data_IF_213174857340
#
_entry.id   IF_213174857340
#
_cell.length_a   1.000
_cell.length_b   1.000
_cell.length_c   1.000
_cell.angle_alpha   90.00
_cell.angle_beta   90.00
_cell.angle_gamma   90.00
#
_symmetry.space_group_name_H-M   'P 1'
#
loop_
_entity.id
_entity.type
_entity.pdbx_description
1 polymer ?
#
# COMPACT_ATOMS: atom_id res chain seq x y z
N UNK A 1 -90.94 -23.16 -8.39
CA UNK A 1 -89.89 -24.66 -8.28
C UNK A 1 -88.16 -23.99 -7.78
N UNK A 2 -88.28 -24.02 -6.55
CA UNK A 2 -86.51 -23.65 -5.99
C UNK A 2 -85.73 -24.63 -6.21
N UNK A 3 -84.37 -23.84 -7.15
CA UNK A 3 -83.23 -25.47 -6.91
C UNK A 3 -82.17 -24.56 -6.50
N UNK A 4 -81.70 -24.89 -5.24
CA UNK A 4 -80.68 -24.55 -4.62
C UNK A 4 -79.36 -25.18 -4.93
N UNK A 5 -78.81 -24.70 -5.45
CA UNK A 5 -77.12 -25.00 -6.00
C UNK A 5 -76.04 -24.98 -4.32
N UNK A 6 -75.76 -25.65 -3.94
CA UNK A 6 -74.99 -26.01 -3.11
C UNK A 6 -73.23 -25.61 -3.37
N UNK A 7 -72.67 -24.79 -3.28
CA UNK A 7 -71.50 -24.46 -3.40
C UNK A 7 -70.49 -25.19 -2.15
N UNK A 8 -69.95 -26.40 -3.13
CA UNK A 8 -68.95 -26.84 -2.28
C UNK A 8 -67.57 -25.13 -1.96
N UNK A 9 -67.50 -25.42 -0.65
CA UNK A 9 -66.05 -24.52 -0.61
C UNK A 9 -64.95 -25.87 -0.18
N UNK A 10 -64.13 -25.27 -1.23
CA UNK A 10 -62.68 -26.12 -1.51
C UNK A 10 -61.98 -26.06 -0.63
N UNK A 11 -61.59 -26.33 0.94
CA UNK A 11 -60.38 -25.46 1.23
C UNK A 11 -59.23 -26.56 0.96
N UNK A 12 -58.51 -25.58 0.39
CA UNK A 12 -57.20 -26.19 -0.05
C UNK A 12 -56.63 -25.52 1.72
N UNK A 13 -56.08 -27.08 2.09
CA UNK A 13 -55.03 -26.99 3.24
C UNK A 13 -53.46 -27.12 2.36
N UNK A 14 -53.27 -25.17 2.55
CA UNK A 14 -52.04 -24.83 2.20
C UNK A 14 -51.02 -25.82 3.08
N UNK A 15 -50.13 -27.39 3.11
CA UNK A 15 -49.35 -27.75 3.83
C UNK A 15 -48.10 -26.85 4.03
N UNK A 16 -47.78 -26.10 4.59
CA UNK A 16 -46.66 -25.70 4.89
C UNK A 16 -45.84 -26.05 5.58
N UNK A 17 -44.63 -26.90 4.91
CA UNK A 17 -43.32 -27.60 4.91
C UNK A 17 -43.07 -26.79 5.84
N UNK A 18 -42.87 -26.95 7.57
CA UNK A 18 -41.97 -26.58 8.27
C UNK A 18 -40.50 -27.66 8.26
N UNK A 19 -39.87 -27.24 7.13
CA UNK A 19 -38.65 -27.63 7.51
C UNK A 19 -37.92 -27.21 8.70
N UNK A 20 -37.64 -28.43 9.19
CA UNK A 20 -37.21 -28.48 10.55
C UNK A 20 -36.00 -27.57 10.55
N UNK A 21 -35.65 -26.16 11.03
CA UNK A 21 -34.83 -25.17 11.03
C UNK A 21 -33.82 -25.69 11.92
N UNK A 22 -32.80 -26.92 11.00
CA UNK A 22 -31.86 -27.25 12.34
C UNK A 22 -31.12 -25.99 12.61
N UNK A 23 -31.52 -26.01 13.94
CA UNK A 23 -30.62 -24.63 14.71
C UNK A 23 -29.39 -25.73 15.20
N UNK A 24 -27.89 -25.05 14.27
CA UNK A 24 -26.80 -25.73 14.99
C UNK A 24 -26.71 -25.39 16.60
N UNK A 25 -25.96 -26.94 17.05
CA UNK A 25 -26.13 -26.59 17.90
C UNK A 25 -24.89 -25.17 18.62
N UNK A 26 -24.84 -24.60 19.24
CA UNK A 26 -24.09 -23.50 19.33
C UNK A 26 -23.48 -23.50 21.49
N UNK A 27 -22.69 -24.50 21.40
CA UNK A 27 -22.64 -24.27 23.11
C UNK A 27 -22.02 -23.92 23.81
N UNK A 28 -21.33 -22.56 23.21
CA UNK A 28 -20.56 -21.57 24.21
C UNK A 28 -21.58 -20.13 23.48
N UNK A 29 -22.54 -20.13 22.65
CA UNK A 29 -22.88 -18.86 22.11
C UNK A 29 -22.43 -17.81 21.60
N UNK A 30 -21.22 -17.85 20.74
CA UNK A 30 -20.56 -17.48 19.94
C UNK A 30 -21.80 -16.85 18.69
N UNK A 31 -22.79 -17.34 18.36
CA UNK A 31 -23.04 -16.98 16.78
C UNK A 31 -22.55 -18.35 15.93
N UNK A 32 -21.14 -18.92 16.10
CA UNK A 32 -20.48 -20.19 15.46
C UNK A 32 -21.13 -21.27 15.99
N UNK A 33 -21.84 -21.84 14.83
CA UNK A 33 -22.49 -23.33 15.47
C UNK A 33 -21.43 -24.54 15.53
N UNK A 34 -21.55 -25.54 16.52
CA UNK A 34 -20.58 -26.16 16.82
C UNK A 34 -19.58 -27.04 15.64
N UNK A 35 -20.38 -27.46 14.80
CA UNK A 35 -19.90 -28.08 13.76
C UNK A 35 -19.35 -27.07 12.52
N UNK A 36 -18.75 -25.68 12.71
CA UNK A 36 -18.08 -25.23 12.33
C UNK A 36 -16.95 -24.07 13.10
N UNK A 37 -17.07 -24.97 14.65
CA UNK A 37 -16.65 -23.92 15.53
C UNK A 37 -15.18 -24.78 15.69
N UNK A 38 -13.83 -24.59 15.72
CA UNK A 38 -12.77 -24.85 16.19
C UNK A 38 -12.89 -25.31 18.03
N UNK A 39 -13.66 -24.46 18.51
CA UNK A 39 -13.39 -23.89 20.15
C UNK A 39 -14.91 -24.01 20.78
N UNK A 40 -15.79 -25.34 20.63
CA UNK A 40 -16.95 -25.68 20.63
C UNK A 40 -17.54 -25.35 22.13
N UNK A 41 -16.45 -25.02 23.38
CA UNK A 41 -16.76 -24.53 24.59
C UNK A 41 -16.20 -23.38 25.15
N UNK A 42 -15.63 -22.53 24.26
CA UNK A 42 -14.94 -21.13 24.34
C UNK A 42 -15.06 -19.86 23.53
N UNK A 43 -16.21 -19.26 23.78
CA UNK A 43 -16.95 -18.44 22.67
C UNK A 43 -15.82 -17.43 22.39
N UNK A 44 -15.35 -16.96 21.08
CA UNK A 44 -14.37 -16.23 20.41
C UNK A 44 -14.64 -15.56 19.16
N UNK A 45 -14.13 -15.17 19.02
CA UNK A 45 -14.22 -13.91 17.28
C UNK A 45 -13.43 -14.15 16.44
N UNK A 46 -12.15 -15.41 16.60
CA UNK A 46 -11.48 -15.43 15.79
C UNK A 46 -11.66 -16.39 14.75
N UNK A 47 -11.26 -16.08 13.21
CA UNK A 47 -12.06 -16.01 11.80
C UNK A 47 -10.95 -16.54 11.11
N UNK A 48 -9.24 -16.14 11.14
CA UNK A 48 -8.35 -16.19 10.13
C UNK A 48 -7.99 -17.91 10.75
N UNK A 49 -7.60 -17.88 11.87
CA UNK A 49 -6.71 -19.62 12.02
C UNK A 49 -7.62 -20.50 12.82
N UNK A 50 -8.88 -20.41 13.36
CA UNK A 50 -9.12 -21.22 14.74
C UNK A 50 -10.95 -20.37 14.17
N UNK A 51 -12.08 -20.58 13.52
CA UNK A 51 -13.32 -20.34 13.89
C UNK A 51 -13.96 -20.70 14.96
N UNK A 52 -14.32 -19.26 15.65
CA UNK A 52 -14.88 -19.49 17.16
C UNK A 52 -14.01 -19.54 18.42
N UNK A 53 -12.82 -19.50 18.01
CA UNK A 53 -11.87 -19.09 19.30
C UNK A 53 -11.46 -18.33 19.99
N UNK A 54 -11.29 -17.90 21.16
CA UNK A 54 -11.10 -16.90 21.52
C UNK A 54 -9.96 -15.77 20.66
N UNK A 55 -10.12 -14.81 20.63
CA UNK A 55 -9.18 -13.82 20.13
C UNK A 55 -9.27 -12.19 20.87
N UNK A 56 -8.36 -12.30 21.94
CA UNK A 56 -8.60 -11.45 23.09
C UNK A 56 -8.07 -9.85 22.14
N UNK A 57 -7.42 -9.59 21.63
CA UNK A 57 -7.41 -8.65 20.74
C UNK A 57 -8.31 -8.41 19.56
N UNK A 58 -8.66 -9.31 19.23
CA UNK A 58 -9.70 -8.81 17.95
C UNK A 58 -9.32 -8.97 16.69
N UNK A 59 -7.54 -9.47 16.20
CA UNK A 59 -7.13 -8.93 14.87
C UNK A 59 -7.59 -10.21 14.21
N UNK A 60 -8.71 -11.08 14.41
CA UNK A 60 -8.74 -12.38 14.05
C UNK A 60 -8.39 -13.57 14.22
N UNK A 61 -6.55 -13.64 14.63
CA UNK A 61 -5.87 -14.63 15.26
C UNK A 61 -6.57 -14.79 16.13
N UNK A 62 -6.67 -16.16 16.73
CA UNK A 62 -6.80 -17.13 17.82
C UNK A 62 -5.86 -17.04 19.05
N UNK A 63 -6.22 -16.57 20.11
CA UNK A 63 -5.25 -16.21 21.40
C UNK A 63 -4.06 -17.78 21.44
N UNK A 64 -4.74 -18.65 20.41
CA UNK A 64 -3.86 -20.32 20.98
C UNK A 64 -2.47 -20.20 19.76
N UNK A 65 -2.91 -19.69 18.60
CA UNK A 65 -1.76 -19.22 17.61
C UNK A 65 -1.21 -17.87 17.74
N UNK A 66 -1.73 -16.96 18.38
CA UNK A 66 -1.34 -15.60 18.62
C UNK A 66 -0.14 -15.65 19.98
N UNK A 67 0.95 -14.73 19.85
CA UNK A 67 1.99 -14.98 20.80
C UNK A 67 1.48 -13.55 21.31
N UNK A 68 0.54 -12.79 20.96
CA UNK A 68 0.44 -10.98 21.43
C UNK A 68 -1.61 -11.09 21.41
N UNK A 69 -2.14 -11.60 23.26
CA UNK A 69 -3.15 -12.01 23.40
C UNK A 69 -3.87 -10.31 23.78
N UNK A 70 -2.80 -9.15 23.53
CA UNK A 70 -3.88 -7.86 24.26
C UNK A 70 -3.21 -7.43 23.31
N UNK A 71 -4.11 -6.19 22.98
CA UNK A 71 -4.26 -5.29 21.43
C UNK A 71 -3.07 -4.60 21.12
N UNK A 72 -2.35 -4.73 20.16
CA UNK A 72 -0.61 -4.24 20.56
C UNK A 72 -1.49 -2.83 20.06
N UNK A 73 -1.19 -1.71 20.63
CA UNK A 73 -1.35 -0.46 19.73
C UNK A 73 -0.47 -0.25 18.73
N UNK A 74 0.81 -0.65 18.71
CA UNK A 74 1.71 -0.64 17.21
C UNK A 74 1.66 -1.51 16.17
N UNK A 75 0.48 -2.34 16.20
CA UNK A 75 0.44 -3.78 14.96
C UNK A 75 -0.84 -3.78 14.96
N UNK A 76 -1.72 -2.66 14.59
CA UNK A 76 -3.18 -2.49 14.17
C UNK A 76 -3.19 -3.01 12.45
N UNK A 77 -3.27 -4.65 12.69
CA UNK A 77 -3.55 -5.37 11.22
C UNK A 77 -2.00 -5.23 10.16
N UNK A 78 -1.80 -6.00 10.25
CA UNK A 78 -0.96 -5.96 8.74
C UNK A 78 -1.16 -5.23 7.67
N UNK A 79 -1.71 -4.32 7.58
CA UNK A 79 -2.02 -3.24 6.22
C UNK A 79 -0.74 -3.70 5.21
N UNK A 80 -1.00 -5.07 4.65
CA UNK A 80 0.04 -5.42 3.68
C UNK A 80 -0.45 -4.33 2.69
N UNK A 81 -0.43 -3.50 2.04
CA UNK A 81 0.14 -2.44 0.99
C UNK A 81 0.70 -3.32 0.22
N UNK A 82 0.21 -4.12 -0.77
CA UNK A 82 0.22 -4.98 -1.85
C UNK A 82 0.28 -4.34 -3.04
N UNK A 83 1.17 -4.19 -3.34
CA UNK A 83 1.46 -4.22 -4.80
C UNK A 83 1.71 -5.95 -5.70
N UNK A 84 1.85 -6.03 -7.06
CA UNK A 84 2.42 -7.82 -7.24
C UNK A 84 3.35 -7.57 -7.63
N UNK A 85 4.59 -6.34 -7.14
CA UNK A 85 5.77 -6.35 -7.98
C UNK A 85 6.37 -5.78 -6.30
N UNK A 86 7.26 -5.22 -6.38
CA UNK A 86 8.73 -5.13 -5.32
C UNK A 86 8.65 -3.67 -5.15
N UNK A 87 8.27 -3.15 -3.94
CA UNK A 87 8.45 -1.74 -3.28
C UNK A 87 10.32 -1.41 -3.41
N UNK A 88 10.79 -0.45 -3.93
CA UNK A 88 12.13 -0.47 -3.69
C UNK A 88 12.65 0.69 -2.52
N UNK A 89 11.74 1.71 -2.33
CA UNK A 89 11.69 2.80 -1.39
C UNK A 89 10.87 3.75 -1.00
N UNK A 90 10.69 4.00 0.33
CA UNK A 90 9.75 3.98 0.93
C UNK A 90 10.45 5.02 1.91
N UNK A 91 9.75 6.29 2.09
CA UNK A 91 10.23 7.78 3.07
C UNK A 91 8.79 8.42 3.89
N UNK A 92 8.71 8.73 5.16
CA UNK A 92 7.88 9.51 5.60
C UNK A 92 7.96 10.95 5.71
N UNK A 93 7.11 11.97 4.94
CA UNK A 93 7.57 13.10 5.37
C UNK A 93 7.48 14.07 6.81
N UNK A 94 8.59 14.90 6.72
CA UNK A 94 9.21 15.43 7.67
C UNK A 94 8.06 15.58 8.53
N UNK A 95 6.78 15.47 8.91
CA UNK A 95 5.72 16.15 9.82
C UNK A 95 5.25 14.63 10.69
N UNK A 96 5.53 13.17 9.31
CA UNK A 96 5.23 11.95 9.74
C UNK A 96 3.90 11.63 9.59
N UNK A 97 3.18 12.49 8.82
CA UNK A 97 1.60 12.19 8.13
C UNK A 97 1.57 11.22 7.08
N UNK A 98 2.14 11.44 6.42
CA UNK A 98 2.52 10.31 4.82
C UNK A 98 3.64 10.17 5.18
N UNK A 99 3.30 8.51 3.89
CA UNK A 99 4.72 7.99 3.20
C UNK A 99 4.29 8.30 1.97
N UNK A 100 5.39 8.21 1.33
CA UNK A 100 5.86 8.08 -0.25
C UNK A 100 6.87 6.95 -0.52
N UNK A 101 6.05 5.82 -1.33
CA UNK A 101 6.69 4.86 -2.02
C UNK A 101 6.95 5.15 -3.69
N UNK A 102 7.94 3.95 -3.92
CA UNK A 102 8.44 3.94 -5.42
C UNK A 102 8.69 2.08 -5.95
N UNK A 103 7.45 2.07 -6.83
CA UNK A 103 7.87 0.24 -6.98
C UNK A 103 8.15 -0.10 -8.37
N UNK A 104 8.40 -1.43 -8.59
CA UNK A 104 8.49 -2.09 -9.65
C UNK A 104 7.39 -2.07 -10.68
N UNK A 105 5.86 -1.68 -10.13
CA UNK A 105 5.06 -1.54 -10.89
C UNK A 105 4.86 -0.24 -11.23
N UNK A 106 5.80 0.35 -11.59
CA UNK A 106 5.99 1.75 -12.10
C UNK A 106 5.24 3.15 -11.45
N UNK A 107 5.23 3.00 -10.10
CA UNK A 107 3.98 3.86 -9.73
C UNK A 107 4.94 4.53 -8.39
N UNK A 108 4.68 5.90 -8.63
CA UNK A 108 5.26 6.36 -7.17
C UNK A 108 3.54 6.52 -6.64
N UNK A 109 3.52 6.25 -5.17
CA UNK A 109 2.16 6.71 -4.25
C UNK A 109 2.67 7.56 -2.80
N UNK A 110 1.33 8.15 -2.38
CA UNK A 110 1.90 8.78 -1.45
C UNK A 110 0.24 8.16 -0.49
N UNK A 111 0.86 7.57 0.88
CA UNK A 111 0.09 6.75 1.63
C UNK A 111 -0.23 8.17 3.00
N UNK A 112 -1.40 7.58 3.54
CA UNK A 112 -1.84 8.64 4.86
C UNK A 112 -0.74 7.50 6.23
N UNK A 113 0.00 7.88 6.42
CA UNK A 113 0.55 6.90 8.04
C UNK A 113 0.02 6.25 8.85
N UNK A 114 -1.17 7.11 9.35
CA UNK A 114 -1.58 7.01 9.90
C UNK A 114 -3.08 5.57 9.74
N UNK A 115 -3.54 6.53 8.71
CA UNK A 115 -5.02 5.25 7.90
C UNK A 115 -4.63 4.41 7.22
N UNK A 116 -2.90 4.40 6.52
CA UNK A 116 -2.49 3.50 5.50
C UNK A 116 -3.27 3.52 4.17
N UNK A 117 -3.90 4.55 4.43
CA UNK A 117 -4.82 4.83 3.01
C UNK A 117 -4.15 5.51 1.89
N UNK A 118 -4.15 4.29 0.77
CA UNK A 118 -2.83 5.79 -0.77
C UNK A 118 -4.20 6.99 -0.94
N UNK A 119 -3.65 7.70 -0.86
CA UNK A 119 -4.07 9.02 -0.84
C UNK A 119 -3.95 9.86 -2.61
N UNK A 120 -2.38 9.40 -3.45
CA UNK A 120 -2.57 9.79 -4.55
C UNK A 120 -1.54 8.72 -4.76
N UNK A 121 -1.20 9.12 -6.61
CA UNK A 121 -0.65 7.90 -7.07
C UNK A 121 -0.46 8.47 -8.81
N UNK A 122 0.98 8.28 -9.09
CA UNK A 122 1.20 8.61 -10.34
C UNK A 122 2.04 7.00 -11.12
N UNK A 123 1.96 6.75 -12.13
CA UNK A 123 2.44 5.54 -13.06
C UNK A 123 3.85 6.80 -13.83
N UNK A 124 4.97 6.35 -13.47
CA UNK A 124 5.61 6.87 -14.77
C UNK A 124 6.46 6.13 -15.69
N UNK A 125 5.80 4.70 -15.93
CA UNK A 125 6.39 3.85 -17.44
C UNK A 125 7.53 3.25 -17.00
N UNK A 126 8.06 2.97 -15.84
CA UNK A 126 9.22 2.36 -15.60
C UNK A 126 9.28 2.37 -14.04
N UNK A 127 10.33 1.11 -13.74
CA UNK A 127 10.32 0.68 -12.38
C UNK A 127 10.90 2.26 -11.00
N UNK A 128 10.18 2.45 -9.94
CA UNK A 128 10.35 3.76 -9.24
C UNK A 128 12.02 2.91 -8.31
N UNK A 129 12.82 3.35 -8.80
CA UNK A 129 13.97 3.01 -7.88
C UNK A 129 14.12 3.85 -6.42
N UNK A 130 14.17 4.69 -6.51
CA UNK A 130 14.22 5.61 -5.37
C UNK A 130 12.92 7.00 -5.29
N UNK A 131 12.48 7.36 -3.85
CA UNK A 131 11.85 8.33 -3.55
C UNK A 131 12.04 9.35 -2.54
N UNK A 132 11.99 10.98 -2.74
CA UNK A 132 12.17 11.58 -1.53
C UNK A 132 11.09 12.76 -1.01
N UNK A 133 10.92 13.04 0.42
CA UNK A 133 9.85 14.05 0.61
C UNK A 133 10.88 15.21 0.42
N UNK A 134 10.42 16.59 0.08
CA UNK A 134 11.12 18.00 1.09
C UNK A 134 11.02 17.74 2.53
N UNK A 135 11.61 18.60 2.92
CA UNK A 135 11.90 18.94 4.56
C UNK A 135 10.16 19.93 4.69
N UNK A 136 9.83 20.65 4.11
CA UNK A 136 8.42 21.08 3.94
C UNK A 136 7.37 20.66 3.35
N UNK A 137 7.20 19.35 3.10
CA UNK A 137 6.51 18.72 3.06
C UNK A 137 5.46 18.22 1.45
N UNK A 138 6.24 19.72 1.07
CA UNK A 138 5.84 20.21 -0.46
C UNK A 138 5.96 19.80 -1.63
N UNK A 139 6.94 18.89 -1.71
CA UNK A 139 7.42 18.07 -3.03
C UNK A 139 7.65 16.83 -2.77
N UNK A 140 7.36 15.95 -3.65
CA UNK A 140 7.95 14.51 -3.76
C UNK A 140 8.67 14.34 -5.08
N UNK A 141 10.27 13.67 -4.91
CA UNK A 141 10.89 13.47 -6.00
C UNK A 141 10.86 12.04 -6.40
N UNK A 142 10.70 11.37 -7.36
CA UNK A 142 10.66 9.90 -7.93
C UNK A 142 12.22 9.50 -8.92
N UNK A 143 13.04 8.46 -8.54
CA UNK A 143 14.10 8.25 -9.12
C UNK A 143 13.78 7.34 -10.00
N UNK A 144 14.07 7.32 -11.72
CA UNK A 144 12.97 6.01 -12.33
C UNK A 144 14.49 5.53 -13.21
N UNK A 145 13.99 4.11 -13.23
CA UNK A 145 15.23 3.33 -14.14
C UNK A 145 15.32 3.27 -15.30
N UNK A 146 14.87 4.86 -16.23
CA UNK A 146 14.42 4.93 -17.15
C UNK A 146 15.36 6.55 -17.14
N UNK A 147 16.52 6.75 -16.63
CA UNK A 147 16.95 7.87 -16.38
C UNK A 147 16.69 8.86 -16.47
N UNK A 148 15.37 8.94 -15.61
CA UNK A 148 14.60 10.12 -15.70
C UNK A 148 14.51 10.19 -14.22
N UNK A 149 14.37 11.57 -13.43
CA UNK A 149 13.77 11.96 -12.03
C UNK A 149 12.42 13.07 -12.71
N UNK A 150 11.52 12.24 -11.35
CA UNK A 150 10.38 13.58 -11.33
C UNK A 150 9.99 14.06 -10.40
N UNK A 151 9.53 15.13 -10.27
CA UNK A 151 9.31 16.13 -8.94
C UNK A 151 7.58 16.73 -8.96
N UNK A 152 7.03 16.15 -7.88
CA UNK A 152 5.82 16.69 -8.03
C UNK A 152 5.29 17.48 -6.80
N UNK A 153 4.28 18.48 -6.84
CA UNK A 153 3.66 18.71 -5.96
C UNK A 153 2.56 17.88 -4.84
N UNK A 154 3.64 17.43 -3.71
CA UNK A 154 3.24 15.87 -2.57
C UNK A 154 1.67 16.70 -2.76
N UNK A 155 0.37 17.59 -2.77
CA UNK A 155 -0.25 17.97 -2.21
C UNK A 155 -1.57 17.62 -3.22
N UNK A 156 -1.41 17.69 -4.52
CA UNK A 156 -1.80 17.63 -5.96
C UNK A 156 -1.23 16.35 -6.97
N UNK A 157 -0.28 15.50 -6.62
CA UNK A 157 0.39 14.95 -7.51
C UNK A 157 0.98 15.10 -8.79
N UNK A 158 0.66 16.78 -8.92
CA UNK A 158 0.76 17.07 -10.07
C UNK A 158 2.47 17.69 -10.55
N UNK A 159 3.05 16.44 -11.85
CA UNK A 159 4.39 16.66 -12.04
C UNK A 159 4.61 18.24 -12.77
N UNK A 160 5.94 18.68 -12.00
CA UNK A 160 6.21 20.14 -12.04
C UNK A 160 6.86 20.18 -13.53
N UNK A 161 7.49 19.70 -13.77
CA UNK A 161 8.55 19.52 -14.94
C UNK A 161 8.52 18.41 -15.70
N UNK A 162 7.73 17.86 -15.98
CA UNK A 162 7.62 16.73 -16.23
C UNK A 162 9.03 15.45 -16.32
N UNK A 163 8.96 14.46 -17.48
CA UNK A 163 10.83 13.96 -16.87
C UNK A 163 11.34 14.73 -17.10
N UNK A 164 12.52 14.65 -16.10
CA UNK A 164 13.97 15.27 -16.73
C UNK A 164 14.79 14.66 -16.26
N UNK A 165 15.34 14.67 -17.75
CA UNK A 165 16.72 13.93 -18.50
C UNK A 165 17.62 13.48 -17.51
N UNK A 166 17.96 12.79 -16.70
CA UNK A 166 19.78 12.92 -16.63
C UNK A 166 20.38 11.54 -17.23
N UNK A 167 20.23 11.74 -18.52
CA UNK A 167 20.99 10.57 -19.35
C UNK A 167 22.47 11.40 -19.40
N UNK A 168 23.66 10.78 -19.37
CA UNK A 168 25.04 11.17 -19.35
C UNK A 168 25.94 10.59 -20.20
N UNK A 169 25.62 9.29 -20.80
CA UNK A 169 25.52 8.32 -21.65
C UNK A 169 25.97 7.15 -21.77
N UNK A 170 25.11 6.39 -21.72
CA UNK A 170 25.22 4.74 -21.74
C UNK A 170 23.68 3.84 -21.37
N UNK A 171 24.09 2.89 -20.57
CA UNK A 171 22.52 2.42 -19.18
C UNK A 171 23.07 2.95 -18.77
N UNK A 172 22.37 4.08 -18.44
CA UNK A 172 22.50 4.49 -16.66
C UNK A 172 20.80 4.44 -16.26
N UNK A 173 20.83 4.69 -14.75
CA UNK A 173 19.67 4.64 -14.00
C UNK A 173 19.84 5.82 -12.92
N UNK A 174 18.94 5.98 -12.04
CA UNK A 174 18.71 6.91 -11.13
C UNK A 174 18.63 5.81 -9.98
N UNK A 175 19.70 5.85 -9.21
CA UNK A 175 19.76 4.96 -8.13
C UNK A 175 19.26 5.57 -6.50
N UNK A 176 19.53 6.96 -6.54
CA UNK A 176 18.71 7.40 -5.49
C UNK A 176 18.53 8.81 -5.75
N UNK A 177 17.36 9.45 -4.99
CA UNK A 177 17.28 10.69 -4.67
C UNK A 177 17.15 11.53 -3.31
N UNK A 178 17.57 12.56 -3.05
CA UNK A 178 17.41 13.35 -1.80
C UNK A 178 17.09 14.87 -2.00
N UNK A 179 15.90 15.61 -0.91
CA UNK A 179 16.22 17.05 -0.99
C UNK A 179 17.32 17.28 -0.21
N UNK A 180 18.12 18.35 -0.56
CA UNK A 180 18.73 19.37 0.33
C UNK A 180 17.70 19.46 1.95
N UNK A 181 18.18 19.52 2.73
CA UNK A 181 17.49 20.18 3.99
C UNK A 181 16.80 21.23 4.00
N UNK A 182 17.17 22.47 3.42
CA UNK A 182 16.23 23.73 2.98
C UNK A 182 15.23 23.46 1.20
N UNK A 183 15.33 22.26 0.81
CA UNK A 183 14.47 22.16 -0.38
C UNK A 183 14.51 22.51 -1.35
N UNK A 184 15.49 23.70 -1.49
CA UNK A 184 16.07 24.75 -2.77
C UNK A 184 16.57 23.49 -4.03
N UNK A 185 17.49 22.48 -3.62
CA UNK A 185 18.16 21.25 -4.13
C UNK A 185 17.36 20.03 -4.50
N UNK A 186 17.71 19.76 -5.40
CA UNK A 186 17.43 18.18 -5.40
C UNK A 186 18.73 16.97 -6.31
N UNK A 187 19.46 16.50 -4.57
CA UNK A 187 20.73 15.84 -5.22
C UNK A 187 20.33 14.41 -6.27
N UNK A 188 20.57 13.70 -7.22
CA UNK A 188 20.42 12.90 -7.53
C UNK A 188 22.18 11.97 -8.29
N UNK A 189 21.82 10.62 -7.33
CA UNK A 189 22.44 9.50 -7.68
C UNK A 189 22.82 8.65 -8.90
N UNK A 190 23.05 8.54 -10.17
CA UNK A 190 23.06 8.53 -11.38
C UNK A 190 24.48 6.93 -11.14
N UNK A 191 23.52 5.04 -11.48
CA UNK A 191 24.61 3.98 -11.82
C UNK A 191 24.64 3.73 -13.14
N UNK A 192 25.82 2.97 -13.75
CA UNK A 192 26.20 2.82 -15.01
C UNK A 192 25.65 1.25 -14.50
N UNK A 193 25.16 0.25 -15.69
CA UNK A 193 25.38 -0.64 -15.41
C UNK A 193 26.22 -1.79 -16.83
N UNK A 194 26.99 -0.85 -16.88
CA UNK A 194 28.26 -1.54 -18.12
C UNK A 194 29.38 -2.02 -17.39
N UNK A 195 29.63 -3.28 -17.64
CA UNK A 195 30.00 -4.17 -16.89
C UNK A 195 31.58 -4.12 -17.79
N UNK A 196 32.57 -3.50 -17.02
CA UNK A 196 33.52 -3.21 -17.93
C UNK A 196 34.58 -1.45 -18.19
N UNK A 197 33.35 -0.45 -17.94
CA UNK A 197 34.14 0.56 -17.91
C UNK A 197 34.08 1.59 -16.48
N UNK A 198 35.15 2.11 -16.64
CA UNK A 198 35.63 2.81 -15.12
C UNK A 198 35.42 3.87 -14.85
N UNK A 199 34.17 4.34 -15.70
CA UNK A 199 33.45 5.76 -15.16
C UNK A 199 32.07 5.67 -14.51
N UNK A 200 32.94 6.01 -13.72
CA UNK A 200 31.94 5.82 -12.09
C UNK A 200 30.57 6.45 -11.95
N UNK A 201 30.03 5.95 -10.77
CA UNK A 201 28.56 6.67 -10.90
C UNK A 201 29.00 8.45 -10.91
N UNK A 202 27.67 9.13 -10.81
CA UNK A 202 27.96 10.25 -10.94
C UNK A 202 26.85 11.22 -9.97
N UNK A 203 27.04 12.16 -9.23
CA UNK A 203 25.75 12.85 -8.65
C UNK A 203 25.76 14.20 -9.58
N UNK A 204 24.33 14.22 -9.69
CA UNK A 204 23.82 15.62 -10.13
C UNK A 204 22.56 16.67 -9.37
N UNK A 205 22.91 17.38 -9.65
CA UNK A 205 21.65 18.46 -8.60
C UNK A 205 20.86 19.05 -9.46
N UNK A 206 19.43 19.15 -8.87
CA UNK A 206 18.58 20.23 -9.77
C UNK A 206 18.05 20.98 -8.90
N UNK A 207 18.12 22.20 -9.76
CA UNK A 207 17.42 23.33 -8.74
C UNK A 207 15.79 23.00 -8.88
N UNK A 208 15.10 23.01 -7.71
CA UNK A 208 13.70 22.27 -7.37
C UNK A 208 12.85 23.37 -8.24
N UNK A 209 13.15 24.63 -7.92
CA UNK A 209 12.49 25.82 -7.96
C UNK A 209 12.23 25.69 -9.87
N UNK A 210 13.59 25.52 -10.82
CA UNK A 210 13.16 25.43 -12.08
C UNK A 210 13.16 24.27 -12.94
N UNK A 211 13.84 22.86 -12.46
CA UNK A 211 14.06 22.10 -12.82
C UNK A 211 15.33 21.71 -13.65
N UNK A 212 15.85 22.39 -13.51
CA UNK A 212 17.52 22.93 -14.27
C UNK A 212 18.32 22.19 -13.44
N UNK A 213 19.49 21.97 -13.78
CA UNK A 213 20.45 21.16 -13.49
C UNK A 213 21.70 22.57 -12.99
N UNK A 214 21.85 22.05 -11.66
CA UNK A 214 22.87 23.12 -11.10
C UNK A 214 23.97 22.91 -12.19
N UNK A 215 24.52 24.04 -12.16
CA UNK A 215 25.89 24.34 -13.48
C UNK A 215 27.27 24.20 -13.01
N UNK A 216 27.50 23.23 -12.07
CA UNK A 216 28.71 22.58 -11.17
C UNK A 216 28.79 21.45 -11.26
N UNK A 217 28.59 20.72 -12.37
CA UNK A 217 28.62 18.97 -11.91
C UNK A 217 30.30 18.48 -11.03
N UNK A 218 30.01 18.37 -9.89
CA UNK A 218 31.25 17.74 -9.72
C UNK A 218 31.72 16.30 -10.14
N UNK A 219 32.42 16.35 -10.94
CA UNK A 219 32.40 14.88 -11.29
C UNK A 219 34.01 14.68 -10.36
N UNK A 220 33.53 13.78 -9.22
CA UNK A 220 34.48 13.07 -8.48
C UNK A 220 35.55 12.02 -8.96
N UNK A 221 35.72 12.00 -10.40
CA UNK A 221 36.76 10.92 -10.80
C UNK A 221 37.57 11.64 -11.96
N UNK A 222 37.55 12.40 -11.87
CA UNK A 222 38.47 13.40 -13.10
C UNK A 222 39.96 13.14 -12.53
N UNK A 223 40.75 11.89 -12.08
CA UNK A 223 42.18 11.80 -11.91
C UNK A 223 42.88 12.76 -13.35
N UNK A 224 43.59 13.31 -13.58
CA UNK A 224 44.55 14.14 -14.82
C UNK A 224 45.34 13.04 -15.11
#
# INVERSE_FOLDING_TARGET
>A
MEYRGGGFAIIALLMLSLLPLTVSADSDGDGIGDSTDDCIWSAGTSSVDKTGCPDSDGDGISDFNDPWTTPNPDFQTEQIIGSNEDYNDVEYSGDGTMVVSGSDDDFIRIWNSTTFVNLRSANLGSNVNSVAFSSDNNYVAAGVNDDTVHIFDANTMTNLYGSISVDVGGNDRVNDVEFSPDGNLLAVSIGREDFGDATNGIVQFIDVSTGNFFSSGINPGGEN
#
